data_IF_725066950749
#
_entry.id   IF_725066950749
#
_cell.length_a   1.000
_cell.length_b   1.000
_cell.length_c   1.000
_cell.angle_alpha   90.00
_cell.angle_beta   90.00
_cell.angle_gamma   90.00
#
_symmetry.space_group_name_H-M   'P 1'
#
loop_
_entity.id
_entity.type
_entity.pdbx_description
1 polymer ?
#
# COMPACT_ATOMS: atom_id res chain seq x y z
N UNK A 1 -15.50 18.49 -22.16
CA UNK A 1 -16.62 19.06 -22.53
C UNK A 1 -17.50 18.49 -22.90
N UNK A 2 -18.75 19.24 -21.96
CA UNK A 2 -20.60 17.98 -22.55
C UNK A 2 -21.07 19.09 -23.94
N UNK A 3 -21.04 18.74 -24.51
CA UNK A 3 -21.58 18.61 -25.75
C UNK A 3 -22.44 18.03 -26.25
N UNK A 4 -23.48 18.74 -27.74
CA UNK A 4 -23.89 17.92 -28.48
C UNK A 4 -22.89 17.01 -29.58
N UNK A 5 -22.21 16.55 -29.61
CA UNK A 5 -21.10 15.93 -30.62
C UNK A 5 -21.08 14.61 -30.14
N UNK A 6 -20.68 14.30 -28.68
CA UNK A 6 -20.75 12.88 -27.88
C UNK A 6 -21.92 12.39 -28.15
N UNK A 7 -22.97 13.15 -28.19
CA UNK A 7 -24.31 12.32 -28.35
C UNK A 7 -24.47 11.95 -29.31
N UNK A 8 -24.14 12.81 -30.41
CA UNK A 8 -24.45 12.29 -32.03
C UNK A 8 -23.51 11.62 -32.40
N UNK A 9 -21.94 10.89 -31.39
CA UNK A 9 -21.55 9.52 -32.05
C UNK A 9 -21.56 8.61 -31.16
N UNK A 10 -21.79 8.61 -29.75
CA UNK A 10 -22.19 7.34 -28.75
C UNK A 10 -23.34 7.56 -28.50
N UNK A 11 -24.31 8.36 -28.63
CA UNK A 11 -26.12 7.93 -28.22
C UNK A 11 -26.19 7.95 -26.80
N UNK A 12 -26.98 7.57 -26.56
CA UNK A 12 -27.62 7.34 -24.81
C UNK A 12 -26.05 7.39 -23.88
N UNK A 13 -25.03 6.85 -24.43
CA UNK A 13 -24.34 6.41 -23.68
C UNK A 13 -23.41 7.84 -23.26
N UNK A 14 -23.63 8.78 -24.39
CA UNK A 14 -22.73 9.75 -23.74
C UNK A 14 -23.49 10.97 -23.25
N UNK A 15 -24.34 10.80 -22.85
CA UNK A 15 -25.63 11.80 -21.81
C UNK A 15 -24.81 12.16 -20.69
N UNK A 16 -23.95 11.08 -20.09
CA UNK A 16 -22.92 12.06 -18.57
C UNK A 16 -21.77 12.69 -19.16
N UNK A 17 -21.51 12.40 -20.62
CA UNK A 17 -20.18 13.23 -21.10
C UNK A 17 -19.33 11.76 -21.66
N UNK A 18 -18.60 12.21 -22.75
CA UNK A 18 -17.58 11.23 -22.94
C UNK A 18 -16.24 11.57 -22.53
N UNK A 19 -15.26 11.09 -22.33
CA UNK A 19 -13.71 11.10 -22.36
C UNK A 19 -13.29 10.53 -23.50
N UNK A 20 -12.45 11.51 -24.59
CA UNK A 20 -11.99 10.79 -25.78
C UNK A 20 -10.72 10.40 -25.14
N UNK A 21 -9.89 9.55 -25.35
CA UNK A 21 -8.81 9.55 -24.78
C UNK A 21 -8.18 8.82 -26.22
N UNK A 22 -6.99 9.71 -26.46
CA UNK A 22 -6.09 9.83 -27.96
C UNK A 22 -4.98 9.49 -27.63
N UNK A 23 -4.16 8.19 -27.92
CA UNK A 23 -3.06 7.24 -27.92
C UNK A 23 -1.84 8.23 -28.55
N UNK A 24 -0.74 7.72 -28.11
CA UNK A 24 0.85 8.75 -28.91
C UNK A 24 0.54 7.94 -30.01
N UNK A 25 0.63 8.19 -31.15
CA UNK A 25 1.45 8.02 -32.60
C UNK A 25 2.79 8.18 -32.66
N UNK A 26 3.77 7.33 -33.85
CA UNK A 26 4.60 7.74 -34.18
C UNK A 26 4.30 9.17 -35.26
N UNK A 27 5.72 9.85 -35.17
CA UNK A 27 5.56 10.80 -36.29
C UNK A 27 6.06 10.93 -37.06
N UNK A 28 6.35 11.63 -38.16
CA UNK A 28 7.41 11.42 -39.30
C UNK A 28 8.38 12.69 -38.87
N UNK A 29 9.49 12.16 -37.77
CA UNK A 29 10.49 12.55 -37.46
C UNK A 29 11.75 11.48 -37.15
N UNK A 30 12.87 12.51 -37.30
CA UNK A 30 14.37 11.60 -36.34
C UNK A 30 13.88 11.04 -34.65
N UNK A 31 14.64 10.07 -35.16
CA UNK A 31 14.68 9.43 -33.43
C UNK A 31 14.45 9.99 -32.57
N UNK A 32 13.52 10.17 -31.91
CA UNK A 32 12.81 10.89 -30.23
C UNK A 32 12.92 9.63 -29.61
N UNK A 33 13.96 9.71 -28.33
CA UNK A 33 14.04 8.95 -27.10
C UNK A 33 13.71 9.81 -25.96
N UNK A 34 13.02 9.73 -24.99
CA UNK A 34 12.40 10.14 -23.94
C UNK A 34 12.31 9.26 -22.65
N UNK A 35 13.42 9.47 -22.00
CA UNK A 35 13.20 8.90 -20.30
C UNK A 35 12.92 9.70 -19.48
N UNK A 36 12.28 8.98 -18.73
CA UNK A 36 11.63 10.11 -16.92
C UNK A 36 11.46 9.15 -16.03
N UNK A 37 12.09 9.46 -15.28
CA UNK A 37 12.16 8.84 -13.82
C UNK A 37 11.98 9.95 -12.95
N UNK A 38 10.68 9.13 -12.00
CA UNK A 38 9.83 10.17 -10.84
C UNK A 38 10.30 9.23 -9.57
N UNK A 39 10.61 10.00 -8.14
CA UNK A 39 10.67 9.40 -7.01
C UNK A 39 9.74 10.19 -6.21
N UNK A 40 8.75 9.19 -5.20
CA UNK A 40 7.81 9.90 -4.34
C UNK A 40 8.31 9.56 -3.50
N UNK A 41 7.89 10.62 -2.36
CA UNK A 41 8.24 10.22 -0.95
C UNK A 41 6.77 10.48 -0.26
N UNK A 42 5.87 9.78 0.68
CA UNK A 42 4.59 10.16 1.37
C UNK A 42 5.45 9.92 2.49
N UNK A 43 4.48 10.47 3.34
CA UNK A 43 4.39 10.08 4.83
C UNK A 43 3.22 10.19 4.91
N UNK A 44 2.98 9.35 6.27
CA UNK A 44 1.64 8.99 7.15
C UNK A 44 2.14 10.39 7.94
N UNK A 45 0.69 11.80 7.86
CA UNK A 45 0.66 12.86 8.69
C UNK A 45 0.03 13.02 9.95
N UNK A 46 -1.56 12.03 9.94
CA UNK A 46 -2.45 11.97 10.75
C UNK A 46 -2.56 10.38 11.65
N UNK A 47 -1.55 10.27 12.07
CA UNK A 47 -2.08 8.76 12.95
C UNK A 47 -2.44 9.45 14.38
N UNK A 48 -3.64 8.40 15.21
CA UNK A 48 -3.90 8.80 16.43
C UNK A 48 -2.48 8.59 17.32
N UNK A 49 -2.24 9.28 18.35
CA UNK A 49 -1.56 9.21 19.23
C UNK A 49 -1.94 8.17 20.46
N UNK A 50 -1.51 7.10 20.61
CA UNK A 50 -1.30 5.93 21.93
C UNK A 50 -0.75 6.25 22.92
N UNK A 51 -0.93 5.78 24.16
CA UNK A 51 -0.85 5.97 25.49
C UNK A 51 0.60 4.83 25.35
N UNK A 52 1.49 5.08 26.17
CA UNK A 52 2.80 4.29 26.61
C UNK A 52 2.08 3.33 28.01
N UNK A 53 3.12 2.53 28.14
CA UNK A 53 2.65 1.35 29.08
C UNK A 53 2.14 2.63 31.06
N UNK A 54 3.51 3.18 30.90
CA UNK A 54 3.11 3.65 32.62
C UNK A 54 1.36 4.63 32.34
N UNK A 55 1.40 5.55 31.42
CA UNK A 55 -0.09 6.33 31.02
C UNK A 55 -1.14 5.27 31.06
N UNK A 56 -1.21 4.46 30.48
CA UNK A 56 -2.20 3.06 30.46
C UNK A 56 -2.28 2.75 31.59
N UNK A 57 -1.61 2.31 32.28
CA UNK A 57 -2.00 1.56 33.71
C UNK A 57 -2.40 2.44 34.85
N UNK A 58 -1.86 3.57 34.63
CA UNK A 58 -2.35 4.53 35.39
C UNK A 58 -4.13 4.87 35.51
N UNK A 59 -4.44 4.81 34.22
CA UNK A 59 -5.81 5.37 33.60
C UNK A 59 -6.39 4.60 33.70
N UNK A 60 -6.24 2.94 33.87
CA UNK A 60 -6.86 1.70 33.88
C UNK A 60 -6.90 1.26 35.62
N UNK A 61 -5.95 1.86 36.59
CA UNK A 61 -6.51 2.00 37.60
C UNK A 61 -7.21 3.16 38.32
N UNK A 62 -7.56 4.29 37.66
CA UNK A 62 -8.33 5.18 38.03
C UNK A 62 -9.96 4.99 37.40
N UNK A 63 -9.62 4.06 36.28
CA UNK A 63 -11.23 3.27 35.70
C UNK A 63 -11.84 2.57 36.65
N UNK A 64 -10.66 1.80 37.43
CA UNK A 64 -11.39 0.71 38.34
C UNK A 64 -11.33 1.30 39.47
N UNK A 65 -11.12 2.64 40.08
CA UNK A 65 -11.23 2.95 41.48
C UNK A 65 -13.02 3.60 41.02
N UNK A 66 -12.82 4.19 40.14
CA UNK A 66 -13.65 4.91 39.79
C UNK A 66 -15.21 4.15 39.36
N UNK A 67 -14.45 2.84 39.24
CA UNK A 67 -16.32 1.75 39.07
C UNK A 67 -15.96 1.23 40.62
N UNK A 68 -15.37 1.87 41.55
CA UNK A 68 -15.66 0.65 42.80
C UNK A 68 -14.61 -0.09 43.32
N UNK A 69 -13.91 -0.79 41.79
CA UNK A 69 -12.92 -1.55 42.11
C UNK A 69 -11.31 -1.50 42.54
N UNK A 70 -11.18 -2.56 42.66
CA UNK A 70 -9.66 -1.86 43.90
C UNK A 70 -8.02 -2.24 42.37
N UNK A 71 -7.73 -1.16 42.54
CA UNK A 71 -6.74 -1.27 41.20
C UNK A 71 -6.28 -2.13 40.70
N UNK A 72 -6.25 -1.89 39.37
CA UNK A 72 -5.79 -3.44 38.35
C UNK A 72 -4.15 -3.59 38.83
N UNK A 73 -3.61 -2.62 38.70
CA UNK A 73 -2.11 -2.70 38.93
C UNK A 73 -1.48 -2.54 40.31
N UNK A 74 -1.62 -3.02 41.33
CA UNK A 74 -0.51 -2.61 42.57
C UNK A 74 0.84 -1.97 42.60
N UNK A 75 1.30 -1.40 43.65
CA UNK A 75 2.07 0.24 43.97
C UNK A 75 3.58 -0.90 42.86
N UNK A 76 3.86 -1.70 43.71
CA UNK A 76 4.99 -2.86 43.36
C UNK A 76 4.95 -3.26 41.65
N UNK A 77 3.67 -3.59 40.76
CA UNK A 77 3.62 -3.87 39.67
C UNK A 77 3.86 -2.23 38.66
N UNK A 78 3.49 -1.41 39.29
CA UNK A 78 3.23 0.08 38.51
C UNK A 78 4.88 0.63 38.74
N UNK A 79 5.43 0.06 39.63
CA UNK A 79 7.31 0.26 39.10
C UNK A 79 7.92 -0.46 38.62
N UNK A 80 7.37 -1.23 38.84
CA UNK A 80 7.95 -2.49 37.17
C UNK A 80 7.61 -1.72 36.07
N UNK A 81 6.36 -1.57 36.04
CA UNK A 81 5.87 -0.47 34.53
C UNK A 81 6.58 0.26 34.03
N UNK A 82 6.46 1.21 35.60
CA UNK A 82 7.78 2.69 35.20
C UNK A 82 8.84 2.41 34.90
N UNK A 83 9.56 1.99 35.22
CA UNK A 83 11.35 1.49 35.18
C UNK A 83 11.39 0.58 34.18
N UNK A 84 10.42 0.12 33.64
CA UNK A 84 10.62 -1.24 32.62
C UNK A 84 11.65 -2.24 33.16
N UNK A 85 11.31 -2.93 34.01
CA UNK A 85 12.30 -3.68 34.86
C UNK A 85 11.59 -5.37 34.57
N UNK A 86 10.88 -5.56 34.06
CA UNK A 86 10.13 -6.86 33.25
C UNK A 86 9.57 -6.23 32.03
N UNK A 87 10.33 -6.12 30.87
CA UNK A 87 10.08 -6.16 29.72
C UNK A 87 9.27 -7.39 28.65
N UNK A 88 9.54 -8.38 29.79
CA UNK A 88 8.45 -9.78 29.25
C UNK A 88 7.11 -10.14 29.95
N UNK A 89 7.23 -9.35 30.93
CA UNK A 89 5.66 -9.53 31.48
C UNK A 89 5.18 -8.28 31.58
N UNK A 90 6.02 -7.01 31.54
CA UNK A 90 5.01 -5.78 31.08
C UNK A 90 5.83 -5.00 30.24
N UNK A 91 5.43 -6.04 29.10
CA UNK A 91 5.94 -4.71 27.84
C UNK A 91 5.67 -3.36 27.88
N UNK A 92 6.34 -2.59 27.42
CA UNK A 92 5.92 -1.01 26.93
C UNK A 92 5.78 -0.52 25.17
N UNK A 93 4.76 -1.24 24.25
CA UNK A 93 4.92 -1.23 22.88
C UNK A 93 3.90 -0.22 22.13
N UNK A 94 4.67 -0.14 21.38
CA UNK A 94 4.04 1.10 20.41
C UNK A 94 3.42 0.29 19.32
N UNK A 95 2.47 -0.28 18.99
CA UNK A 95 1.78 -1.08 18.01
C UNK A 95 2.03 -0.58 16.65
N UNK A 96 1.65 1.03 17.16
CA UNK A 96 1.72 1.52 15.78
C UNK A 96 3.11 1.73 15.27
N UNK A 97 3.78 1.85 15.72
CA UNK A 97 5.66 1.94 15.18
C UNK A 97 6.02 0.36 14.87
N UNK A 98 5.54 -0.79 15.76
CA UNK A 98 5.68 -1.75 14.91
C UNK A 98 5.27 -2.05 13.68
N UNK A 99 3.95 -1.59 13.51
CA UNK A 99 3.47 -2.18 11.83
C UNK A 99 3.90 -1.04 11.06
N UNK A 100 3.97 0.54 11.12
CA UNK A 100 4.13 1.38 10.56
C UNK A 100 5.48 1.92 10.37
N UNK A 101 5.87 2.13 8.83
CA UNK A 101 6.96 2.65 8.28
C UNK A 101 6.01 4.74 8.50
N UNK A 102 7.00 5.52 8.48
CA UNK A 102 6.16 7.12 8.98
C UNK A 102 6.22 7.26 7.22
N UNK A 103 7.23 7.08 6.62
CA UNK A 103 7.42 6.89 4.95
C UNK A 103 7.22 5.93 4.18
N UNK A 104 6.72 6.33 2.93
CA UNK A 104 6.59 4.88 1.60
C UNK A 104 6.95 5.71 0.77
N UNK A 105 7.94 5.06 -0.34
CA UNK A 105 8.27 5.53 -1.33
C UNK A 105 7.72 4.86 -2.79
N UNK A 106 8.02 5.61 -3.57
CA UNK A 106 7.24 5.10 -5.14
C UNK A 106 8.48 5.57 -5.99
N UNK A 107 8.62 4.80 -6.98
CA UNK A 107 9.74 5.13 -8.28
C UNK A 107 9.10 4.76 -9.29
N UNK A 108 8.40 5.77 -10.27
CA UNK A 108 7.97 5.30 -11.34
C UNK A 108 9.26 5.65 -12.61
N UNK A 109 9.21 4.84 -14.03
CA UNK A 109 9.96 5.20 -14.84
C UNK A 109 8.92 4.83 -15.86
N UNK A 110 9.83 5.46 -17.05
CA UNK A 110 9.22 5.54 -18.56
C UNK A 110 10.49 5.84 -19.50
N UNK A 111 9.98 5.02 -20.21
CA UNK A 111 11.22 5.20 -21.74
C UNK A 111 10.00 5.45 -22.93
N UNK A 112 10.40 5.87 -23.68
CA UNK A 112 9.85 5.70 -25.09
C UNK A 112 10.45 6.53 -26.46
N UNK A 113 10.04 5.68 -27.58
CA UNK A 113 10.83 5.81 -28.47
C UNK A 113 9.95 6.25 -29.45
N UNK A 114 9.97 6.89 -30.35
CA UNK A 114 9.44 7.37 -31.12
C UNK A 114 9.73 8.04 -32.61
N UNK A 115 9.60 8.11 -33.70
CA UNK A 115 10.51 8.59 -34.85
C UNK A 115 9.45 7.71 -36.46
N UNK A 116 9.91 7.76 -37.58
CA UNK A 116 9.52 7.61 -38.75
C UNK A 116 10.05 8.50 -40.14
N UNK A 117 9.15 8.08 -41.33
CA UNK A 117 9.33 8.65 -42.52
C UNK A 117 8.08 8.71 -42.86
N UNK A 118 8.09 9.27 -44.11
CA UNK A 118 6.94 8.68 -45.28
C UNK A 118 6.34 7.54 -44.96
N UNK A 119 6.91 6.75 -45.20
CA UNK A 119 6.45 4.96 -45.37
C UNK A 119 5.67 4.15 -43.76
N UNK A 120 6.61 4.60 -43.14
CA UNK A 120 6.29 3.95 -41.12
C UNK A 120 7.12 5.13 -40.71
N UNK A 121 5.73 4.86 -39.52
CA UNK A 121 6.09 5.56 -38.22
C UNK A 121 5.65 5.10 -37.14
N UNK A 122 6.22 4.96 -36.21
CA UNK A 122 6.26 4.23 -34.77
C UNK A 122 6.53 4.79 -33.89
N UNK A 123 5.93 4.45 -32.59
CA UNK A 123 6.45 5.03 -31.22
C UNK A 123 5.89 3.49 -30.39
N UNK A 124 6.84 3.19 -29.31
CA UNK A 124 6.69 2.38 -28.58
C UNK A 124 7.62 3.34 -27.03
N UNK A 125 6.66 2.34 -26.31
CA UNK A 125 6.82 2.97 -24.76
C UNK A 125 6.70 2.08 -23.64
N UNK A 126 7.70 1.73 -22.69
CA UNK A 126 7.94 0.92 -21.62
C UNK A 126 7.84 1.95 -20.43
N UNK A 127 6.80 1.16 -19.70
CA UNK A 127 6.84 1.90 -17.85
C UNK A 127 6.70 1.09 -17.12
N UNK A 128 7.10 1.74 -16.09
CA UNK A 128 7.56 0.78 -14.07
C UNK A 128 7.49 1.52 -13.63
N UNK A 129 6.38 1.23 -12.68
CA UNK A 129 5.85 2.33 -10.86
C UNK A 129 5.84 0.87 -10.09
N UNK A 130 6.73 1.15 -9.11
CA UNK A 130 6.98 0.42 -8.04
C UNK A 130 6.49 0.82 -6.84
N UNK A 131 6.11 0.70 -5.79
CA UNK A 131 5.46 1.56 -4.51
C UNK A 131 5.20 0.33 -3.63
N UNK A 132 6.08 1.04 -2.33
CA UNK A 132 6.06 0.52 -1.30
C UNK A 132 5.01 0.50 -0.29
N UNK A 133 4.66 0.28 0.97
CA UNK A 133 3.74 0.33 1.94
C UNK A 133 4.07 1.23 2.87
N UNK A 134 3.19 1.83 3.40
CA UNK A 134 3.56 1.72 5.13
C UNK A 134 3.52 0.99 6.22
N UNK A 135 3.31 -0.68 5.31
CA UNK A 135 3.75 -1.36 6.80
C UNK A 135 4.62 -1.79 6.11
N UNK A 136 5.20 -1.97 7.93
CA UNK A 136 6.86 -2.74 7.83
C UNK A 136 6.99 -4.56 7.26
N UNK A 137 7.40 -4.46 6.93
CA UNK A 137 7.66 -6.05 6.79
C UNK A 137 8.82 -6.70 7.80
N UNK A 138 8.02 -7.45 8.38
CA UNK A 138 9.35 -8.47 9.70
C UNK A 138 9.85 -9.61 9.23
N UNK A 139 11.16 -9.39 9.32
CA UNK A 139 12.55 -9.89 9.03
C UNK A 139 12.43 -11.63 8.75
N UNK A 140 11.78 -12.18 9.45
CA UNK A 140 12.19 -13.41 10.51
C UNK A 140 11.34 -14.75 9.41
N UNK A 141 10.68 -14.25 8.43
CA UNK A 141 9.44 -15.32 7.79
C UNK A 141 10.42 -15.65 6.68
N UNK A 142 9.76 -17.00 6.41
CA UNK A 142 10.34 -17.57 4.83
C UNK A 142 9.77 -17.17 4.16
N UNK A 143 8.98 -16.44 4.10
CA UNK A 143 8.25 -15.95 3.06
C UNK A 143 7.96 -14.61 2.38
N UNK A 144 7.65 -14.00 1.11
CA UNK A 144 7.88 -12.96 1.24
C UNK A 144 6.90 -12.03 1.80
N UNK A 145 7.96 -10.42 2.51
CA UNK A 145 7.47 -9.90 3.15
C UNK A 145 7.42 -8.55 2.76
N UNK A 146 6.90 -8.02 1.69
CA UNK A 146 6.61 -6.91 1.37
C UNK A 146 5.58 -6.74 1.03
N UNK A 147 4.77 -5.72 1.53
CA UNK A 147 3.77 -4.85 1.08
C UNK A 147 4.04 -4.18 -0.03
N UNK A 148 3.23 -4.16 -1.14
CA UNK A 148 3.38 -3.00 -2.57
C UNK A 148 3.37 -3.60 -3.94
N UNK A 149 3.05 -2.40 -4.67
CA UNK A 149 2.27 -2.52 -5.82
C UNK A 149 3.42 -2.59 -6.79
N UNK A 150 3.16 -3.43 -7.64
CA UNK A 150 4.50 -3.03 -8.77
C UNK A 150 3.51 -2.77 -10.24
N UNK A 151 3.70 -1.94 -11.31
CA UNK A 151 3.18 -1.89 -12.77
C UNK A 151 4.03 -1.98 -13.16
N UNK A 152 4.23 -2.62 -14.90
CA UNK A 152 4.55 -2.73 -15.60
C UNK A 152 3.61 -2.24 -16.81
N UNK A 153 3.93 -1.89 -18.12
CA UNK A 153 3.08 -1.45 -18.56
C UNK A 153 4.15 -1.42 -20.64
N UNK A 154 3.58 -2.00 -20.92
CA UNK A 154 4.14 -1.46 -22.65
C UNK A 154 3.51 -1.29 -23.95
N UNK A 155 3.59 -0.41 -24.40
CA UNK A 155 2.80 0.02 -25.80
C UNK A 155 3.76 0.49 -27.18
N UNK A 156 3.30 -0.18 -28.30
CA UNK A 156 3.88 -0.18 -29.71
C UNK A 156 2.71 0.33 -30.43
N UNK A 157 2.94 1.04 -31.18
CA UNK A 157 2.35 1.51 -32.52
C UNK A 157 2.69 1.75 -33.82
N UNK A 158 2.45 1.11 -34.88
CA UNK A 158 3.25 1.12 -36.09
C UNK A 158 2.17 1.93 -37.09
N UNK A 159 2.33 2.83 -37.80
CA UNK A 159 1.49 3.33 -38.70
C UNK A 159 2.30 3.10 -40.17
N UNK A 160 2.36 2.26 -41.06
CA UNK A 160 2.80 1.93 -42.42
C UNK A 160 1.59 2.48 -43.55
N UNK A 161 2.33 3.35 -44.51
CA UNK A 161 1.59 3.88 -45.67
C UNK A 161 2.21 3.07 -46.86
N UNK A 162 1.27 2.05 -47.25
CA UNK A 162 1.64 0.94 -47.95
C UNK A 162 1.46 1.33 -49.22
N UNK A 163 0.68 1.80 -49.53
CA UNK A 163 0.04 2.85 -51.27
C UNK A 163 -0.34 4.05 -50.62
N UNK A 164 -0.53 5.04 -51.72
CA UNK A 164 -0.89 6.21 -51.24
C UNK A 164 -2.50 6.42 -51.17
N UNK A 165 -2.91 5.23 -51.20
CA UNK A 165 -4.53 4.79 -50.94
C UNK A 165 -4.59 4.07 -49.83
N UNK A 166 -3.72 3.59 -49.16
CA UNK A 166 -3.61 2.22 -47.93
C UNK A 166 -2.49 2.29 -47.03
N UNK A 167 -3.65 2.56 -46.19
CA UNK A 167 -2.44 2.32 -44.80
C UNK A 167 -3.22 1.32 -43.89
N UNK A 168 -1.75 0.79 -43.41
CA UNK A 168 -1.99 -0.20 -42.04
C UNK A 168 -1.93 -0.09 -40.75
N UNK A 169 -2.52 0.10 -39.65
CA UNK A 169 -2.23 0.82 -38.36
C UNK A 169 -2.17 -0.85 -37.65
N UNK A 170 -0.99 -0.89 -36.69
CA UNK A 170 -0.86 -2.10 -36.14
C UNK A 170 -0.08 -1.57 -34.49
N UNK A 171 -1.39 -2.10 -34.03
CA UNK A 171 -1.05 -1.96 -32.39
C UNK A 171 -0.88 -2.79 -31.04
N UNK A 172 -0.11 -2.53 -30.35
CA UNK A 172 -0.29 -3.61 -29.10
C UNK A 172 0.19 -3.12 -27.71
N UNK A 173 -0.45 -3.39 -26.67
CA UNK A 173 -0.61 -2.91 -25.53
C UNK A 173 -0.10 -4.15 -24.74
N UNK A 174 0.20 -4.12 -23.36
CA UNK A 174 0.38 -4.76 -22.44
C UNK A 174 0.49 -3.99 -21.08
N UNK A 175 -0.64 -4.64 -20.04
CA UNK A 175 -0.47 -4.20 -18.73
C UNK A 175 -0.13 -5.29 -18.09
N UNK A 176 0.43 -5.71 -16.77
CA UNK A 176 0.72 -6.52 -15.82
C UNK A 176 0.84 -5.73 -14.12
N UNK A 177 0.02 -6.33 -13.15
CA UNK A 177 0.32 -5.81 -11.94
C UNK A 177 0.87 -6.65 -10.86
N UNK A 178 1.85 -6.17 -9.94
CA UNK A 178 1.61 -7.76 -8.59
C UNK A 178 1.64 -6.64 -7.60
N UNK A 179 0.70 -7.41 -6.90
CA UNK A 179 0.19 -6.90 -6.28
C UNK A 179 0.71 -8.05 -4.41
N UNK A 180 1.72 -6.93 -3.74
CA UNK A 180 2.21 -7.83 -2.72
C UNK A 180 1.80 -7.69 -1.33
N UNK A 181 0.80 -8.82 -0.71
CA UNK A 181 0.16 -8.47 0.46
C UNK A 181 0.04 -9.62 1.18
N UNK A 182 0.14 -9.57 2.58
CA UNK A 182 -0.33 -10.54 3.81
C UNK A 182 -1.61 -11.28 3.12
N UNK A 183 -1.44 -12.33 3.53
CA UNK A 183 -3.12 -13.45 2.93
C UNK A 183 -3.00 -13.74 4.59
N UNK A 184 -4.42 -13.68 4.92
CA UNK A 184 -5.11 -14.56 5.94
C UNK A 184 -5.42 -15.67 5.36
N UNK A 185 -5.07 -16.73 6.34
CA UNK A 185 -5.26 -17.97 6.37
C UNK A 185 -6.85 -18.24 5.73
N UNK A 186 -6.79 -19.23 5.12
CA UNK A 186 -8.04 -19.38 4.95
C UNK A 186 -9.56 -19.88 5.87
N UNK A 187 -8.82 -19.95 7.46
CA UNK A 187 -9.38 -20.14 8.37
C UNK A 187 -10.10 -18.92 8.99
N UNK A 188 -9.84 -17.72 8.21
CA UNK A 188 -10.27 -16.43 8.97
C UNK A 188 -11.00 -15.20 8.17
N UNK A 189 -11.10 -16.32 6.70
CA UNK A 189 -11.78 -15.31 5.42
C UNK A 189 -13.51 -15.43 5.68
N UNK A 190 -14.10 -15.10 6.67
CA UNK A 190 -15.42 -15.29 6.76
C UNK A 190 -16.39 -14.15 6.58
N UNK A 191 -15.42 -12.61 6.43
CA UNK A 191 -16.27 -11.78 6.07
C UNK A 191 -15.29 -10.59 5.25
N UNK A 192 -16.04 -10.07 4.48
CA UNK A 192 -15.60 -9.14 3.22
C UNK A 192 -14.67 -8.29 4.10
N UNK A 193 -13.97 -8.52 4.89
CA UNK A 193 -12.91 -7.19 5.77
C UNK A 193 -11.62 -7.66 4.85
N UNK A 194 -11.15 -6.63 4.39
CA UNK A 194 -9.14 -6.28 3.98
C UNK A 194 -8.31 -6.88 5.10
N UNK A 195 -7.85 -7.24 4.93
CA UNK A 195 -6.52 -7.42 6.01
C UNK A 195 -5.97 -6.27 6.55
N UNK A 196 -6.20 -5.54 5.45
CA UNK A 196 -5.26 -4.00 6.40
C UNK A 196 -6.36 -3.77 7.20
N UNK A 197 -7.76 -3.76 7.01
CA UNK A 197 -8.82 -3.28 7.89
C UNK A 197 -8.39 -4.19 9.27
N UNK A 198 -8.63 -5.48 8.91
CA UNK A 198 -8.16 -6.44 10.43
C UNK A 198 -6.87 -6.00 11.19
N UNK A 199 -5.83 -5.71 10.41
CA UNK A 199 -4.36 -5.27 11.12
C UNK A 199 -4.39 -4.50 11.83
N UNK A 200 -5.42 -3.04 11.27
CA UNK A 200 -5.85 -1.89 11.76
C UNK A 200 -6.66 -2.12 12.82
N UNK A 201 -7.65 -2.66 12.68
CA UNK A 201 -8.84 -3.04 14.15
C UNK A 201 -7.77 -3.56 15.10
N UNK A 202 -7.21 -4.61 14.78
CA UNK A 202 -6.46 -5.52 15.67
C UNK A 202 -5.50 -4.52 16.73
N UNK A 203 -4.22 -3.41 16.14
CA UNK A 203 -3.86 -2.85 16.48
C UNK A 203 -4.30 -1.73 17.49
N UNK A 204 -5.35 -0.92 17.25
CA UNK A 204 -6.65 -0.57 18.15
C UNK A 204 -6.87 -1.24 19.31
N UNK A 205 -7.42 -2.19 19.52
CA UNK A 205 -7.48 -2.76 20.45
C UNK A 205 -6.22 -3.51 21.42
N UNK A 206 -5.33 -3.72 20.84
CA UNK A 206 -3.86 -4.31 21.41
C UNK A 206 -3.74 -2.76 22.64
N UNK A 207 -3.40 -3.34 23.60
CA UNK A 207 -2.66 -2.12 24.92
C UNK A 207 -0.82 -2.28 24.83
N UNK A 208 -0.31 -1.71 25.16
CA UNK A 208 0.73 -1.15 25.43
C UNK A 208 1.71 -2.42 26.15
N UNK A 209 0.50 -2.80 27.15
CA UNK A 209 1.41 -3.94 28.17
C UNK A 209 0.42 -5.29 27.70
N UNK A 210 -0.05 -5.46 26.23
CA UNK A 210 -0.72 -7.00 26.21
C UNK A 210 0.24 -8.17 26.40
N UNK A 211 1.03 -7.97 25.55
CA UNK A 211 2.48 -9.29 25.06
C UNK A 211 3.71 -8.11 24.48
N UNK A 212 4.93 -9.01 24.93
CA UNK A 212 6.06 -8.33 24.14
C UNK A 212 5.90 -8.35 22.30
N UNK A 213 6.74 -8.01 21.83
CA UNK A 213 6.56 -7.98 20.69
C UNK A 213 7.81 -9.40 20.34
N UNK A 214 8.48 -9.95 20.70
CA UNK A 214 8.86 -11.35 21.37
C UNK A 214 9.90 -11.20 22.50
N UNK A 215 9.59 -12.18 23.04
CA UNK A 215 10.25 -12.86 24.79
C UNK A 215 11.44 -12.65 24.74
N UNK A 216 12.35 -12.54 26.00
CA UNK A 216 13.81 -12.04 25.47
C UNK A 216 14.34 -13.33 25.69
N UNK A 217 13.66 -15.05 25.46
CA UNK A 217 13.87 -16.17 24.98
C UNK A 217 14.07 -16.11 23.62
N UNK A 218 13.67 -15.15 22.26
CA UNK A 218 13.63 -15.24 21.51
C UNK A 218 12.55 -15.98 21.04
N UNK A 219 11.40 -16.20 21.68
CA UNK A 219 10.41 -16.93 21.28
C UNK A 219 8.95 -15.71 21.03
N UNK A 220 8.12 -16.19 20.07
CA UNK A 220 6.94 -15.13 19.62
C UNK A 220 5.88 -15.44 20.59
N UNK A 221 5.14 -14.28 21.46
CA UNK A 221 4.23 -14.72 22.15
C UNK A 221 2.87 -15.25 21.52
N UNK A 222 3.04 -16.31 22.32
CA UNK A 222 1.60 -17.28 21.80
C UNK A 222 0.07 -16.52 21.60
N UNK A 223 -0.63 -16.30 21.37
CA UNK A 223 -1.91 -15.76 21.00
C UNK A 223 -2.87 -16.71 22.21
N UNK A 224 -3.96 -17.10 23.25
CA UNK A 224 -4.85 -17.55 23.40
C UNK A 224 -5.92 -17.98 22.44
N UNK A 225 -6.72 -18.74 22.28
CA UNK A 225 -7.40 -18.82 21.15
C UNK A 225 -8.43 -17.56 20.28
N UNK A 226 -8.27 -16.98 21.18
CA UNK A 226 -9.38 -15.92 20.20
C UNK A 226 -8.40 -14.49 20.03
N UNK A 227 -6.96 -14.51 20.62
CA UNK A 227 -6.58 -13.29 20.24
C UNK A 227 -5.38 -13.84 19.23
N UNK A 228 -5.58 -12.70 17.75
CA UNK A 228 -4.29 -12.99 17.23
C UNK A 228 -3.24 -12.26 17.85
N UNK A 229 -2.00 -12.26 17.41
CA UNK A 229 -0.87 -11.55 17.68
C UNK A 229 -0.75 -10.39 16.10
N UNK A 230 -0.59 -8.83 16.57
CA UNK A 230 -1.00 -7.95 15.41
C UNK A 230 0.03 -8.40 14.07
#
# INVERSE_FOLDING_TARGET
PGGAAPAAVYGSRGANGVVLVTTKRGKQEQLKITFRSNYTISELRRLPRYVGATQYAEMANEAAVASGMSPIYNDTQMDIIRYGLDPDLYPDIDWQDVILNPTSFQHTQYVSAQGGGNIARYFASLGMSQESSAYKSMDDSKYNKGVGYDTYNFRTNIDINLTKTTQIYLGAMGFMSVNKRPSMGKKYSRTDTSLTDWIWDSQSKTTPLMYPLRYSSGELPASGSDSAHP
#
